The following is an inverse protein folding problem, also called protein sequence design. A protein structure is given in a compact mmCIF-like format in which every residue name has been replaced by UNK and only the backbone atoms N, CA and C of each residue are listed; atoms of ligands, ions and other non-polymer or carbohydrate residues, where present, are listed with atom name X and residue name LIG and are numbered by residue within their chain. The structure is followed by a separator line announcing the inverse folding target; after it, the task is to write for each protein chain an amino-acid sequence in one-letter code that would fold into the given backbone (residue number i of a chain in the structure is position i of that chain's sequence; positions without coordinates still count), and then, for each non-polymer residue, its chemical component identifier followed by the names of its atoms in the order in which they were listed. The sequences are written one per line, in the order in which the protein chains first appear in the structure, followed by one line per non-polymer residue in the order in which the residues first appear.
data_IF_619062690899
#
_entry.id   IF_619062690899
#
_cell.length_a   1.000
_cell.length_b   1.000
_cell.length_c   1.000
_cell.angle_alpha   90.00
_cell.angle_beta   90.00
_cell.angle_gamma   90.00
#
_symmetry.space_group_name_H-M   'P 1'
#
loop_
_entity.id
_entity.type
_entity.pdbx_description
1 polymer ?
#
# COMPACT_ATOMS: atom_id res chain seq x y z
N UNK A 1 6.47 8.61 11.11
CA UNK A 1 5.71 8.30 9.74
C UNK A 1 6.12 7.47 8.86
N UNK A 2 4.90 7.02 8.57
CA UNK A 2 5.79 4.99 7.92
C UNK A 2 6.00 6.04 6.39
N UNK A 3 7.34 5.06 5.43
CA UNK A 3 7.75 5.50 4.31
C UNK A 3 6.63 4.00 3.27
N UNK A 4 5.81 4.82 2.77
CA UNK A 4 5.04 3.65 2.08
C UNK A 4 5.71 3.18 1.08
N UNK A 5 6.67 4.31 0.43
CA UNK A 5 7.73 3.53 -1.01
C UNK A 5 8.59 2.25 -0.51
N UNK A 6 9.48 2.32 0.88
CA UNK A 6 10.06 1.27 1.30
C UNK A 6 9.29 0.50 1.94
N UNK A 7 7.88 0.55 2.74
CA UNK A 7 7.44 -0.80 3.07
C UNK A 7 6.91 -1.58 1.33
N UNK A 8 6.43 -0.66 0.78
CA UNK A 8 6.43 -1.64 -0.41
C UNK A 8 7.36 -2.33 -1.20
N UNK A 9 8.83 -1.65 -1.26
CA UNK A 9 9.77 -2.58 -1.54
C UNK A 9 10.24 -3.53 -0.46
N UNK A 10 9.94 -3.32 1.09
CA UNK A 10 10.32 -4.40 1.77
C UNK A 10 9.49 -5.94 1.57
N UNK A 11 7.85 -5.91 1.02
CA UNK A 11 6.88 -6.76 0.56
C UNK A 11 7.08 -7.34 -0.38
N UNK A 12 7.27 -6.13 -1.81
CA UNK A 12 6.90 -6.74 -3.09
C UNK A 12 8.78 -7.02 -3.54
N UNK A 13 10.07 -6.72 -2.76
CA UNK A 13 11.22 -6.63 -3.22
C UNK A 13 11.63 -6.55 -4.41
N UNK A 14 10.84 -5.55 -5.36
CA UNK A 14 10.66 -5.18 -6.68
C UNK A 14 11.04 -3.43 -6.66
N UNK A 15 11.51 -2.98 -6.63
CA UNK A 15 12.37 -1.34 -7.51
C UNK A 15 10.91 -0.73 -8.10
N UNK A 16 10.29 -1.08 -9.21
CA UNK A 16 9.16 -0.62 -9.81
C UNK A 16 8.68 0.13 -8.84
N UNK A 17 8.73 -0.17 -7.58
CA UNK A 17 7.99 0.35 -6.58
C UNK A 17 7.96 2.05 -6.05
N UNK A 18 9.14 2.36 -6.58
CA UNK A 18 9.91 3.50 -5.99
C UNK A 18 9.15 4.73 -7.19
N UNK A 19 8.38 4.04 -8.56
CA UNK A 19 7.73 4.58 -9.46
C UNK A 19 6.30 4.98 -8.95
N UNK A 20 6.39 6.30 -8.46
CA UNK A 20 4.55 6.59 -8.11
C UNK A 20 3.39 6.21 -8.93
N UNK A 21 3.48 6.50 -10.03
CA UNK A 21 2.87 6.02 -11.03
C UNK A 21 2.58 4.86 -11.77
N UNK A 22 3.51 3.93 -11.07
CA UNK A 22 3.56 2.58 -11.73
C UNK A 22 2.48 1.79 -11.27
N UNK A 23 1.60 0.99 -11.80
CA UNK A 23 0.12 0.01 -11.76
C UNK A 23 0.96 -0.81 -11.17
N UNK A 24 0.46 -1.50 -9.66
CA UNK A 24 1.54 -2.53 -8.77
C UNK A 24 0.63 -3.88 -9.10
N UNK A 25 -0.95 -3.42 -9.53
CA UNK A 25 -1.89 -4.42 -9.70
C UNK A 25 -1.84 -5.20 -11.02
N UNK A 26 -1.67 -4.52 -12.01
CA UNK A 26 -1.53 -5.01 -13.61
C UNK A 26 -0.25 -5.89 -13.81
N UNK A 27 1.00 -4.80 -12.97
CA UNK A 27 2.02 -5.72 -12.66
C UNK A 27 2.47 -6.71 -12.48
N UNK A 28 1.41 -7.39 -11.12
CA UNK A 28 1.37 -7.95 -9.94
C UNK A 28 2.61 -8.16 -9.53
N UNK A 29 3.09 -6.99 -9.29
CA UNK A 29 4.12 -6.68 -8.40
C UNK A 29 3.41 -6.64 -6.97
N UNK A 30 2.36 -5.92 -6.72
CA UNK A 30 1.26 -6.23 -5.46
C UNK A 30 0.26 -7.32 -5.68
N UNK A 31 0.65 -8.61 -5.61
CA UNK A 31 -0.39 -9.47 -5.59
C UNK A 31 -0.93 -9.90 -4.30
N UNK A 32 -2.21 -10.93 -4.47
CA UNK A 32 -2.83 -11.21 -2.99
C UNK A 32 -2.16 -10.97 -2.19
N UNK A 33 -0.82 -11.89 -1.84
CA UNK A 33 -0.18 -11.82 -0.90
C UNK A 33 0.81 -11.13 -0.10
N UNK A 34 1.27 -9.75 -1.03
CA UNK A 34 1.91 -8.78 -0.49
C UNK A 34 0.80 -7.60 0.09
N UNK A 35 -0.59 -7.70 -0.55
CA UNK A 35 -2.03 -7.49 -0.15
C UNK A 35 -2.01 -7.43 1.11
N UNK A 36 -2.41 -8.75 1.49
CA UNK A 36 -2.65 -9.25 2.84
C UNK A 36 -1.39 -8.97 3.79
N UNK A 37 -0.51 -8.60 3.41
CA UNK A 37 1.00 -8.38 4.20
C UNK A 37 0.88 -7.19 4.47
N UNK A 38 1.02 -6.31 3.14
CA UNK A 38 0.52 -4.87 3.39
C UNK A 38 -0.50 -4.09 4.06
N UNK A 39 -1.33 -4.71 4.67
CA UNK A 39 -2.36 -4.51 5.30
C UNK A 39 -2.35 -4.85 6.60
N UNK A 40 -1.39 -6.07 6.93
CA UNK A 40 -1.09 -6.74 8.05
C UNK A 40 0.01 -5.79 8.70
N UNK A 41 1.52 -5.14 7.79
CA UNK A 41 2.20 -4.32 8.47
C UNK A 41 1.77 -2.64 8.74
N UNK A 42 0.30 -2.41 8.03
CA UNK A 42 -0.04 -0.96 8.29
C UNK A 42 -0.74 -0.97 9.56
N UNK A 43 -1.54 -2.36 10.21
CA UNK A 43 -2.15 -2.61 11.34
C UNK A 43 -0.99 -2.71 12.58
N UNK A 44 -0.06 -3.38 12.00
CA UNK A 44 1.29 -2.96 13.29
C UNK A 44 1.61 -1.96 13.55
N UNK A 45 1.80 -1.03 12.92
CA UNK A 45 2.04 0.63 12.73
C UNK A 45 0.96 1.32 13.23
N UNK A 46 -0.20 0.93 13.98
CA UNK A 46 -1.60 1.42 14.41
C UNK A 46 -2.09 2.16 13.41
N UNK A 47 -2.20 1.85 12.12
CA UNK A 47 -3.17 2.43 10.94
C UNK A 47 -4.06 1.37 10.37
N UNK A 48 -5.15 1.18 10.92
CA UNK A 48 -6.16 0.19 10.90
C UNK A 48 -7.16 0.74 9.50
N UNK A 49 -6.62 -0.11 8.35
CA UNK A 49 -7.44 -0.19 7.16
C UNK A 49 -7.87 -1.24 6.73
N UNK A 50 -9.28 -1.71 6.43
CA UNK A 50 -10.67 -2.55 6.19
C UNK A 50 -10.07 -3.29 4.71
N UNK A 51 -9.75 -3.67 4.30
CA UNK A 51 -9.42 -4.22 2.85
C UNK A 51 -11.13 -4.30 1.85
N UNK A 52 -11.80 -4.54 2.83
CA UNK A 52 -13.83 -4.67 2.76
C UNK A 52 -14.04 -3.17 2.39
N UNK A 53 -13.42 -2.56 2.70
CA UNK A 53 -14.04 -0.80 2.88
C UNK A 53 -13.17 -0.13 2.15
N UNK A 54 -12.39 -0.74 1.09
CA UNK A 54 -11.44 -0.14 0.55
C UNK A 54 -11.47 -0.43 -0.95
N UNK A 55 -11.49 0.48 -1.70
CA UNK A 55 -11.86 0.30 -3.55
C UNK A 55 -10.04 -0.09 -3.84
N UNK A 56 -9.92 -1.48 -4.91
CA UNK A 56 -8.95 -1.93 -5.00
C UNK A 56 -8.29 -0.83 -6.10
N UNK A 57 -8.83 0.06 -7.08
CA UNK A 57 -8.25 1.30 -7.49
C UNK A 57 -7.23 1.98 -6.60
N UNK A 58 -7.59 2.06 -5.62
CA UNK A 58 -6.84 3.08 -4.20
C UNK A 58 -5.64 2.39 -4.34
N UNK A 59 -5.83 1.00 -4.18
CA UNK A 59 -4.10 0.59 -4.17
C UNK A 59 -3.00 -0.05 -5.42
N UNK A 60 -3.77 1.25 -6.50
CA UNK A 60 -3.29 0.68 -7.95
C UNK A 60 -1.61 0.81 -8.34
N UNK A 61 -1.80 2.05 -7.30
CA UNK A 61 -0.26 3.18 -7.72
C UNK A 61 0.38 3.07 -6.45
N UNK A 62 1.65 3.50 -6.24
CA UNK A 62 2.35 3.76 -5.07
C UNK A 62 1.81 5.17 -4.47
N UNK A 63 1.50 5.96 -5.37
CA UNK A 63 1.23 7.45 -5.02
C UNK A 63 0.06 7.27 -3.98
N UNK A 64 -1.15 6.32 -4.94
CA UNK A 64 -2.83 6.17 -4.26
C UNK A 64 -2.44 5.06 -3.00
N UNK A 65 -2.14 4.13 -2.74
CA UNK A 65 -1.40 3.89 -1.26
C UNK A 65 -1.57 4.95 -0.47
N UNK A 66 0.09 5.78 -0.40
CA UNK A 66 -0.08 6.64 0.30
C UNK A 66 -0.97 7.43 0.52
N UNK A 67 -1.70 8.48 -0.48
CA UNK A 67 -3.07 8.99 0.11
C UNK A 67 -3.99 8.47 0.26
N UNK A 68 -3.89 6.60 0.70
CA UNK A 68 -5.29 6.71 1.54
C UNK A 68 -4.72 6.55 2.99
N UNK A 69 -3.09 5.82 3.13
CA UNK A 69 -2.42 5.76 4.48
C UNK A 69 -2.71 6.93 4.93
N UNK A 70 -2.33 8.04 4.51
CA UNK A 70 -2.77 9.77 4.58
C UNK A 70 -4.21 10.03 5.41
N UNK A 71 -5.12 9.26 4.59
CA UNK A 71 -6.31 9.72 4.85
C UNK A 71 -6.46 8.73 5.98
N UNK A 72 -6.28 8.32 6.35
CA UNK A 72 -6.95 7.13 7.47
C UNK A 72 -5.66 7.72 8.45
N UNK A 73 -4.45 7.78 8.52
CA UNK A 73 -3.89 8.74 10.16
C UNK A 73 -4.14 9.94 10.24
N UNK A 74 -4.93 10.79 9.30
CA UNK A 74 -5.23 11.97 9.97
C UNK A 74 -7.29 12.35 10.14
N UNK A 75 -7.73 10.71 10.51
CA UNK A 75 -9.13 10.56 10.90
C UNK A 75 -8.87 10.24 12.32
N UNK A 76 -7.55 10.33 12.60
CA UNK A 76 -7.16 9.86 14.39
C UNK A 76 -6.49 10.44 15.42
#
# INVERSE_FOLDING_TARGET
MIDVTNLLWEICEDKRVFDPDFDLLSSEVLDSFAMIELFSRLEDAGIELYPTRIDRESLRTPRRIEALIRQASASL
#
